data_IF_579253562722
#
_entry.id   IF_579253562722
#
_cell.length_a   1.000
_cell.length_b   1.000
_cell.length_c   1.000
_cell.angle_alpha   90.00
_cell.angle_beta   90.00
_cell.angle_gamma   90.00
#
_symmetry.space_group_name_H-M   'P 1'
#
loop_
_entity.id
_entity.type
_entity.pdbx_description
1 polymer ?
#
# COMPACT_ATOMS: atom_id res chain seq x y z
N UNK A 1 -11.62 21.44 10.53
CA UNK A 1 -10.44 21.05 11.33
C UNK A 1 -9.33 20.70 9.88
N UNK A 2 -8.56 20.52 10.71
CA UNK A 2 -7.47 20.32 9.77
C UNK A 2 -6.98 18.98 10.44
N UNK A 3 -7.26 17.71 9.22
CA UNK A 3 -6.35 16.81 9.59
C UNK A 3 -4.83 16.64 9.70
N UNK A 4 -4.76 15.77 10.94
CA UNK A 4 -3.13 15.47 11.23
C UNK A 4 -2.53 14.97 10.19
N UNK A 5 -1.52 15.86 9.84
CA UNK A 5 0.04 15.02 9.09
C UNK A 5 0.09 13.74 8.48
N UNK A 6 -0.36 13.03 8.01
CA UNK A 6 0.39 11.73 7.40
C UNK A 6 2.19 11.44 6.92
N UNK A 7 2.98 10.82 7.62
CA UNK A 7 3.87 10.56 7.54
C UNK A 7 4.57 9.68 6.18
N UNK A 8 4.80 9.90 4.95
CA UNK A 8 5.03 8.92 3.73
C UNK A 8 6.13 9.13 3.21
N UNK A 9 6.53 7.59 3.59
CA UNK A 9 7.78 6.60 3.54
C UNK A 9 8.18 6.07 2.31
N UNK A 10 9.27 5.56 1.60
CA UNK A 10 9.07 5.13 0.53
C UNK A 10 10.10 4.55 -0.27
N UNK A 11 10.52 3.51 -0.25
CA UNK A 11 12.36 3.03 -0.72
C UNK A 11 13.20 3.44 0.41
N UNK A 12 14.14 4.52 0.09
CA UNK A 12 15.53 5.25 1.16
C UNK A 12 15.04 5.90 1.09
N UNK A 13 14.02 7.06 0.46
CA UNK A 13 14.40 8.36 0.92
C UNK A 13 13.74 8.88 2.15
N UNK A 14 14.25 10.19 2.30
CA UNK A 14 13.83 10.95 3.48
C UNK A 14 11.89 11.12 3.35
N UNK A 15 11.60 10.86 4.78
CA UNK A 15 10.05 10.64 5.00
C UNK A 15 9.54 11.81 4.82
N UNK A 16 8.21 12.37 4.39
CA UNK A 16 7.71 13.59 3.63
C UNK A 16 6.40 13.72 4.45
N UNK A 17 6.39 14.89 5.72
CA UNK A 17 5.06 14.81 6.12
C UNK A 17 3.92 15.83 5.53
N UNK A 18 2.81 15.50 5.06
CA UNK A 18 1.68 15.65 4.03
C UNK A 18 0.38 16.24 5.00
N UNK A 19 0.30 17.55 4.64
CA UNK A 19 -0.93 18.07 5.55
C UNK A 19 -2.02 18.44 4.54
N UNK A 20 -2.24 18.10 3.40
CA UNK A 20 -3.06 18.30 2.31
C UNK A 20 -3.43 16.92 1.48
N UNK A 21 -4.31 16.95 1.22
CA UNK A 21 -4.65 15.59 0.67
C UNK A 21 -4.47 15.65 -1.01
N UNK A 22 -4.35 17.04 -1.58
CA UNK A 22 -3.78 17.12 -3.15
C UNK A 22 -1.83 16.99 -3.31
N UNK A 23 -0.96 17.57 -2.34
CA UNK A 23 -0.02 17.26 -2.20
C UNK A 23 0.03 15.76 -2.03
N UNK A 24 -0.29 14.75 -1.31
CA UNK A 24 -0.30 13.16 -1.20
C UNK A 24 -0.28 12.93 -2.67
N UNK A 25 -1.79 13.27 -3.35
CA UNK A 25 -1.93 12.19 -4.73
C UNK A 25 -0.80 13.21 -5.81
N UNK A 26 -0.35 14.01 -5.55
CA UNK A 26 0.46 14.99 -6.47
C UNK A 26 2.23 13.74 -6.13
N UNK A 27 2.50 13.37 -4.99
CA UNK A 27 3.04 12.76 -4.10
C UNK A 27 3.08 11.36 -5.44
N UNK A 28 2.14 10.64 -4.73
CA UNK A 28 1.77 9.64 -5.25
C UNK A 28 1.68 9.04 -6.57
N UNK A 29 1.34 10.20 -7.38
CA UNK A 29 1.68 10.41 -8.99
C UNK A 29 2.76 10.30 -9.17
N UNK A 30 3.85 11.14 -8.79
CA UNK A 30 5.15 11.43 -9.24
C UNK A 30 5.96 10.21 -8.89
N UNK A 31 5.64 9.55 -7.88
CA UNK A 31 6.33 8.26 -7.66
C UNK A 31 5.71 7.34 -8.46
N UNK A 32 4.93 7.04 -8.68
CA UNK A 32 3.64 5.96 -10.18
C UNK A 32 4.55 6.43 -11.09
N UNK A 33 4.86 7.57 -11.86
CA UNK A 33 5.53 7.66 -12.93
C UNK A 33 6.94 7.56 -13.22
N UNK A 34 7.75 7.38 -11.65
CA UNK A 34 9.38 6.94 -12.20
C UNK A 34 9.42 5.66 -12.53
N UNK A 35 9.91 6.10 -13.86
CA UNK A 35 11.05 4.64 -14.65
C UNK A 35 11.13 3.64 -13.63
N UNK A 36 11.70 3.93 -12.57
CA UNK A 36 12.22 3.03 -11.86
C UNK A 36 11.46 1.71 -11.04
N UNK A 37 10.03 2.97 -10.99
CA UNK A 37 9.02 1.86 -10.25
C UNK A 37 8.08 1.00 -10.94
N UNK A 38 8.10 1.66 -12.19
CA UNK A 38 7.61 1.28 -13.65
C UNK A 38 7.87 -0.29 -13.92
N UNK A 39 9.61 -0.36 -13.43
CA UNK A 39 9.80 -1.28 -13.64
C UNK A 39 10.11 -2.61 -12.40
N UNK A 40 9.66 -2.08 -11.42
CA UNK A 40 10.21 -2.73 -10.38
C UNK A 40 9.04 -1.66 -8.83
N UNK A 41 7.63 -2.26 -8.97
CA UNK A 41 6.97 -1.51 -7.99
C UNK A 41 7.59 -1.34 -6.82
N UNK A 42 7.39 0.09 -5.99
CA UNK A 42 7.53 0.51 -5.07
C UNK A 42 6.81 0.63 -3.95
N UNK A 43 6.66 -0.18 -2.54
CA UNK A 43 5.40 0.17 -1.58
C UNK A 43 5.87 1.44 -0.94
N UNK A 44 4.65 2.17 -1.06
CA UNK A 44 4.54 3.61 0.09
C UNK A 44 3.77 3.44 1.12
N UNK A 45 4.29 3.62 2.32
CA UNK A 45 3.72 3.77 4.06
C UNK A 45 3.39 5.29 4.00
N UNK A 46 2.62 5.54 4.44
CA UNK A 46 1.48 5.85 5.03
C UNK A 46 1.22 5.97 6.83
N UNK A 47 2.31 6.31 7.45
CA UNK A 47 1.97 6.77 8.79
C UNK A 47 1.06 7.76 9.43
N UNK A 48 0.20 7.35 10.37
CA UNK A 48 -0.89 8.64 11.68
C UNK A 48 -0.01 9.23 12.18
N UNK A 49 -0.07 10.62 12.80
CA UNK A 49 0.94 11.28 12.86
C UNK A 49 0.75 10.34 14.95
N UNK A 50 -0.34 9.85 15.32
CA UNK A 50 -0.28 9.00 16.37
C UNK A 50 0.70 7.70 16.23
N UNK A 51 0.77 7.42 14.90
CA UNK A 51 1.82 6.06 14.79
C UNK A 51 1.08 4.68 15.16
N UNK A 52 -0.81 4.81 15.12
CA UNK A 52 -1.77 4.01 15.27
C UNK A 52 -2.33 3.30 14.20
N UNK A 53 -1.73 3.96 13.17
CA UNK A 53 -2.06 3.61 12.01
C UNK A 53 -0.97 3.64 10.90
N UNK A 54 -1.19 2.69 9.94
CA UNK A 54 0.04 2.90 8.72
C UNK A 54 -1.26 2.08 7.51
N UNK A 55 -0.82 3.08 6.57
CA UNK A 55 -1.64 2.37 5.18
C UNK A 55 -0.19 2.29 4.04
N UNK A 56 0.17 0.96 3.79
CA UNK A 56 1.14 0.18 2.92
C UNK A 56 0.20 0.92 1.33
N UNK A 57 0.76 1.13 0.61
CA UNK A 57 0.37 1.63 -1.49
C UNK A 57 1.18 0.91 -1.87
N UNK A 58 0.80 0.08 -2.88
CA UNK A 58 1.80 -0.71 -4.13
C UNK A 58 1.77 0.77 -4.95
N UNK A 59 2.66 1.39 -5.52
CA UNK A 59 2.57 2.39 -7.02
C UNK A 59 4.01 1.66 -7.84
N UNK A 60 3.69 2.05 -9.66
CA UNK A 60 4.53 1.45 -10.32
C UNK A 60 4.25 0.66 -11.60
N UNK A 61 2.91 -0.41 -10.84
CA UNK A 61 1.53 -0.93 -11.99
C UNK A 61 1.06 -0.01 -12.52
N UNK A 62 0.53 0.40 -13.44
CA UNK A 62 -0.49 1.39 -14.32
C UNK A 62 -1.63 0.65 -14.17
N UNK A 63 -2.50 -0.78 -13.75
CA UNK A 63 -3.72 -1.41 -14.04
C UNK A 63 -3.94 -1.91 -12.35
N UNK A 64 -3.48 -1.69 -11.51
CA UNK A 64 -3.17 -2.67 -10.30
C UNK A 64 -2.69 -2.04 -9.00
N UNK A 65 -2.90 -2.20 -7.93
CA UNK A 65 -2.23 -1.84 -7.05
C UNK A 65 -2.63 -2.91 -5.72
N UNK A 66 -1.97 -2.78 -4.57
CA UNK A 66 -2.45 -4.03 -3.67
C UNK A 66 -1.76 -2.82 -2.08
N UNK A 67 -3.07 -3.12 -1.34
CA UNK A 67 -3.09 -2.13 0.00
C UNK A 67 -3.11 -2.95 0.99
N UNK A 68 -2.03 -2.72 2.62
CA UNK A 68 -2.17 -3.11 3.53
C UNK A 68 -1.94 -2.23 4.77
N UNK A 69 -3.32 -2.40 5.09
CA UNK A 69 -3.53 -1.66 6.65
C UNK A 69 -3.20 -2.04 7.45
N UNK A 70 -2.65 -1.72 8.28
CA UNK A 70 -2.27 -2.04 9.91
C UNK A 70 -2.86 -0.66 10.77
N UNK A 71 -3.37 -1.35 11.94
CA UNK A 71 -3.50 -0.78 13.29
C UNK A 71 -2.48 -1.66 14.21
N UNK A 72 -1.56 -1.01 14.73
CA UNK A 72 -0.32 -1.35 15.70
C UNK A 72 -0.76 -2.16 16.54
N UNK A 73 -0.45 -2.91 16.73
CA UNK A 73 -0.39 -4.24 17.71
C UNK A 73 -1.85 -4.71 17.59
N UNK A 74 -2.64 -4.34 16.65
CA UNK A 74 -4.09 -4.58 16.64
C UNK A 74 -4.46 -5.75 16.06
N UNK A 75 -4.60 -4.98 14.12
CA UNK A 75 -4.87 -5.98 13.35
C UNK A 75 -3.94 -5.50 12.19
N UNK A 76 -3.50 -6.54 11.42
CA UNK A 76 -3.55 -6.77 9.49
C UNK A 76 -4.11 -6.81 8.51
N UNK A 77 -4.36 -5.88 7.57
CA UNK A 77 -5.71 -6.18 6.77
C UNK A 77 -4.71 -6.03 5.53
N UNK A 78 -5.12 -6.89 4.26
CA UNK A 78 -4.72 -6.62 3.09
C UNK A 78 -6.50 -6.31 1.94
N UNK A 79 -5.77 -5.63 0.90
CA UNK A 79 -7.38 -5.08 0.21
C UNK A 79 -7.33 -6.31 -0.20
N UNK A 80 -8.41 -7.16 -0.72
CA UNK A 80 -9.22 -8.13 -1.43
C UNK A 80 -9.45 -8.23 -2.72
N UNK A 81 -8.65 -8.57 -3.31
CA UNK A 81 -8.72 -8.69 -5.31
C UNK A 81 -9.77 -8.55 -5.62
N UNK A 82 -9.57 -8.09 -6.69
CA UNK A 82 -10.41 -8.06 -8.00
C UNK A 82 -10.69 -8.06 -9.11
N UNK A 83 -9.18 -7.65 -9.36
CA UNK A 83 -8.40 -8.58 -10.58
C UNK A 83 -7.85 -9.59 -10.44
N UNK A 84 -7.19 -10.31 -11.52
CA UNK A 84 -6.25 -11.52 -11.51
C UNK A 84 -4.53 -10.62 -11.23
N UNK A 85 -4.12 -11.21 -10.36
CA UNK A 85 -2.64 -10.99 -9.83
C UNK A 85 -1.81 -11.67 -10.51
N UNK A 86 -0.86 -11.10 -11.05
CA UNK A 86 0.22 -11.62 -11.19
C UNK A 86 0.93 -12.85 -10.37
N UNK A 87 1.43 -13.88 -10.87
CA UNK A 87 1.90 -14.87 -9.47
C UNK A 87 3.44 -14.55 -9.17
N UNK A 88 4.09 -13.27 -10.00
CA UNK A 88 5.39 -13.13 -9.57
C UNK A 88 5.22 -11.14 -9.09
N UNK A 89 4.28 -11.07 -8.44
CA UNK A 89 3.64 -9.82 -8.65
C UNK A 89 4.79 -9.27 -6.91
N UNK A 90 5.56 -8.63 -7.38
CA UNK A 90 6.96 -8.04 -6.01
C UNK A 90 6.73 -6.83 -5.82
N UNK A 91 7.33 -6.17 -4.69
CA UNK A 91 7.52 -4.51 -4.58
C UNK A 91 8.76 -4.56 -3.82
N UNK A 92 9.12 -3.25 -4.04
CA UNK A 92 10.10 -2.96 -3.34
C UNK A 92 9.93 -2.25 -1.85
N UNK A 93 10.24 -2.64 -0.96
CA UNK A 93 9.84 -2.16 0.72
C UNK A 93 11.21 -2.15 1.14
N UNK A 94 11.73 -0.75 1.62
CA UNK A 94 12.84 -0.33 1.89
C UNK A 94 14.13 -1.24 1.40
N UNK A 95 14.17 -1.14 -0.08
CA UNK A 95 15.21 -1.46 -0.81
C UNK A 95 15.62 -3.35 -0.93
N UNK A 96 14.37 -4.18 -0.04
CA UNK A 96 14.46 -5.33 -0.09
C UNK A 96 13.14 -5.69 -1.21
N UNK A 97 13.40 -6.70 -1.75
CA UNK A 97 11.86 -7.42 -2.65
C UNK A 97 10.88 -7.85 -1.69
N UNK A 98 9.66 -7.53 -1.50
CA UNK A 98 8.53 -8.18 -0.90
C UNK A 98 7.81 -9.21 -1.60
N UNK A 99 7.10 -9.92 -2.02
CA UNK A 99 6.00 -10.64 -3.06
C UNK A 99 4.77 -10.22 -2.35
N UNK A 100 3.52 -9.66 -2.95
CA UNK A 100 2.24 -9.13 -3.00
C UNK A 100 1.40 -10.43 -2.37
N UNK A 101 0.76 -10.13 -1.23
CA UNK A 101 -0.18 -11.23 -0.67
C UNK A 101 -1.10 -11.63 -1.53
N UNK A 102 -1.56 -13.10 -1.22
CA UNK A 102 -2.27 -13.67 -2.18
C UNK A 102 -3.44 -13.17 -2.74
N UNK A 103 -4.52 -12.86 -4.08
CA UNK A 103 -5.84 -12.29 -4.36
C UNK A 103 -5.91 -10.89 -3.81
N UNK A 104 -4.92 -9.88 -4.03
CA UNK A 104 -5.16 -8.64 -2.98
C UNK A 104 -4.78 -7.55 -4.39
N UNK A 105 -4.68 -7.91 -5.45
CA UNK A 105 -4.55 -7.25 -6.54
C UNK A 105 -6.23 -6.42 -6.40
N UNK A 106 -6.07 -5.16 -6.65
CA UNK A 106 -7.34 -4.32 -6.74
C UNK A 106 -6.95 -3.19 -7.63
N UNK A 107 -8.05 -2.60 -8.70
CA UNK A 107 -7.74 -1.47 -9.90
C UNK A 107 -7.26 -0.21 -9.29
N UNK A 108 -5.89 0.56 -9.57
CA UNK A 108 -5.41 1.85 -9.37
C UNK A 108 -6.38 2.66 -8.75
N UNK A 109 -7.72 2.75 -9.51
CA UNK A 109 -8.85 3.91 -8.78
C UNK A 109 -9.19 3.69 -7.28
N UNK A 110 -9.63 2.07 -7.42
CA UNK A 110 -9.85 1.87 -6.07
C UNK A 110 -8.81 2.32 -4.88
N UNK A 111 -7.43 1.41 -5.16
CA UNK A 111 -6.84 2.03 -4.33
C UNK A 111 -6.04 4.01 -3.79
N UNK A 112 -6.43 4.65 -5.24
CA UNK A 112 -6.49 5.85 -4.86
C UNK A 112 -7.73 6.14 -3.92
N UNK A 113 -8.68 5.65 -4.21
CA UNK A 113 -9.88 6.45 -3.49
C UNK A 113 -9.58 5.80 -2.03
N UNK A 114 -9.43 4.83 -1.81
CA UNK A 114 -8.71 4.30 -0.25
C UNK A 114 -7.87 5.44 0.39
N UNK A 115 -6.52 5.44 -0.79
CA UNK A 115 -5.76 6.66 0.47
C UNK A 115 -6.41 7.96 0.77
N UNK A 116 -7.43 8.03 -0.01
CA UNK A 116 -8.30 9.57 0.24
C UNK A 116 -8.82 9.35 1.51
N UNK A 117 -9.48 8.21 1.40
CA UNK A 117 -10.26 8.41 2.53
C UNK A 117 -9.82 7.57 4.09
N UNK A 118 -8.37 7.36 4.11
CA UNK A 118 -7.07 6.64 4.51
C UNK A 118 -6.96 7.85 5.36
N UNK A 119 -6.41 9.12 4.39
CA UNK A 119 -6.09 10.31 4.83
C UNK A 119 -6.99 11.07 5.56
N UNK A 120 -8.66 11.64 4.81
CA UNK A 120 -9.65 12.36 5.91
C UNK A 120 -10.14 11.60 6.93
N UNK A 121 -10.06 10.15 7.47
CA UNK A 121 -10.74 9.82 8.46
C UNK A 121 -9.46 9.76 9.36
N UNK A 122 -8.20 10.30 9.41
CA UNK A 122 -7.05 9.99 10.71
C UNK A 122 -6.73 8.33 10.71
N UNK A 123 -6.62 7.96 9.12
CA UNK A 123 -5.89 6.49 9.42
C UNK A 123 -6.91 5.42 9.63
N UNK A 124 -8.38 5.51 9.83
CA UNK A 124 -9.41 4.68 9.84
C UNK A 124 -9.29 3.84 8.66
N UNK A 125 -9.31 2.46 8.60
CA UNK A 125 -9.59 1.07 7.62
C UNK A 125 -10.54 2.08 6.57
N UNK A 126 -10.43 2.33 5.33
CA UNK A 126 -10.92 2.66 4.03
C UNK A 126 -11.88 1.45 4.11
N UNK A 127 -13.39 2.35 3.60
CA UNK A 127 -14.37 1.23 3.65
C UNK A 127 -14.72 1.18 1.79
N UNK A 128 -14.41 2.36 1.10
CA UNK A 128 -14.58 1.39 -0.68
C UNK A 128 -13.93 0.67 -0.97
N UNK A 129 -13.80 -0.44 -0.39
CA UNK A 129 -13.15 -1.98 -0.36
C UNK A 129 -13.11 -2.89 0.31
N UNK A 130 -13.43 -4.13 -0.28
CA UNK A 130 -12.82 -5.49 0.76
C UNK A 130 -12.03 -5.57 1.36
N UNK A 131 -11.56 -5.97 2.54
CA UNK A 131 -10.39 -6.50 3.20
C UNK A 131 -10.42 -8.02 3.13
N UNK A 132 -9.26 -8.67 3.25
CA UNK A 132 -8.65 -9.61 3.90
C UNK A 132 -7.88 -9.82 4.80
N UNK A 133 -7.64 -11.45 5.70
CA UNK A 133 -6.56 -11.40 6.28
C UNK A 133 -5.06 -11.91 5.29
N UNK A 134 -3.93 -10.78 5.56
CA UNK A 134 -2.73 -11.28 4.70
C UNK A 134 -2.89 -12.86 4.74
N UNK A 135 -2.24 -13.36 3.69
CA UNK A 135 -2.07 -14.31 3.50
C UNK A 135 -1.06 -14.77 2.02
N UNK A 136 -0.31 -15.92 1.94
CA UNK A 136 1.09 -15.81 0.86
C UNK A 136 0.66 -17.38 0.60
N UNK A 137 0.45 -17.59 -0.14
CA UNK A 137 0.75 -19.05 -1.32
C UNK A 137 1.78 -20.44 -0.34
N UNK A 138 0.92 -20.92 0.07
CA UNK A 138 2.24 -21.88 1.00
C UNK A 138 2.92 -22.96 -0.15
N UNK A 139 3.24 -22.57 -1.25
CA UNK A 139 3.67 -23.22 -1.87
C UNK A 139 5.39 -23.05 -1.79
N UNK A 140 5.92 -23.26 -0.65
CA UNK A 140 7.27 -24.03 -0.78
C UNK A 140 7.59 -25.05 0.92
N UNK A 141 6.73 -25.67 0.52
CA UNK A 141 7.11 -27.08 1.67
C UNK A 141 8.02 -28.16 1.00
N UNK A 142 8.81 -28.63 0.44
CA UNK A 142 9.66 -29.77 0.43
C UNK A 142 9.38 -30.56 0.73
N UNK A 143 8.56 -31.50 -0.34
CA UNK A 143 7.86 -32.70 0.28
C UNK A 143 8.77 -33.63 1.55
N UNK A 144 8.61 -33.70 2.33
CA UNK A 144 9.57 -34.67 3.53
C UNK A 144 9.55 -36.18 2.62
N UNK A 145 10.52 -36.11 2.18
CA UNK A 145 11.05 -37.65 1.66
C UNK A 145 11.23 -38.58 2.37
#
# INVERSE_FOLDING_TARGET
>A
MSSEPVTVSYDRAEPVAIDRLDDLDTLLDRIAATPEYQRFPVMVSLETSDKEHVLEVCLGRHDLSVLVWHHTFVEIAASKGTLDQPADLAYNFGGSRTDAYDNSAIPVTTARQAVQEFFTTNGQRPTCLDWQTPSYDEQDEPAKG
#
